data_IF_713678819350
#
_entry.id   IF_713678819350
#
_cell.length_a   1.000
_cell.length_b   1.000
_cell.length_c   1.000
_cell.angle_alpha   90.00
_cell.angle_beta   90.00
_cell.angle_gamma   90.00
#
_symmetry.space_group_name_H-M   'P 1'
#
loop_
_entity.id
_entity.type
_entity.pdbx_description
1 polymer ?
#
# COMPACT_ATOMS: atom_id res chain seq x y z
N UNK A 1 -3.07 -31.89 -16.20
CA UNK A 1 -4.04 -31.39 -15.22
C UNK A 1 -4.43 -30.11 -15.79
N UNK A 2 -6.13 -30.49 -15.27
CA UNK A 2 -7.18 -29.15 -16.12
C UNK A 2 -7.66 -28.62 -15.09
N UNK A 3 -6.68 -27.02 -14.97
CA UNK A 3 -7.09 -26.32 -13.50
C UNK A 3 -8.59 -26.01 -14.06
N UNK A 4 -9.67 -26.11 -12.88
CA UNK A 4 -10.86 -25.18 -12.96
C UNK A 4 -10.76 -23.96 -12.49
N UNK A 5 -10.88 -22.45 -13.04
CA UNK A 5 -11.18 -21.37 -12.78
C UNK A 5 -12.39 -21.31 -11.94
N UNK A 6 -13.27 -21.34 -10.65
CA UNK A 6 -14.37 -20.81 -10.35
C UNK A 6 -14.30 -19.33 -10.05
N UNK A 7 -14.83 -18.59 -10.87
CA UNK A 7 -14.91 -16.95 -10.61
C UNK A 7 -16.06 -16.48 -9.63
N UNK A 8 -15.13 -16.16 -8.32
CA UNK A 8 -16.03 -15.91 -7.10
C UNK A 8 -15.90 -14.59 -6.78
N UNK A 9 -16.90 -13.91 -7.06
CA UNK A 9 -17.54 -12.34 -6.47
C UNK A 9 -17.83 -12.17 -4.87
N UNK A 10 -17.50 -11.44 -4.55
CA UNK A 10 -17.87 -10.79 -3.21
C UNK A 10 -18.91 -9.65 -3.26
N UNK A 11 -20.74 -9.60 -3.27
CA UNK A 11 -21.07 -9.15 -3.18
C UNK A 11 -21.46 -7.89 -1.53
N UNK A 12 -20.62 -7.19 -1.85
CA UNK A 12 -20.46 -6.37 -0.82
C UNK A 12 -21.74 -5.32 -0.36
N UNK A 13 -22.00 -5.16 1.32
CA UNK A 13 -23.33 -3.92 1.29
C UNK A 13 -22.43 -3.06 1.35
N UNK A 14 -23.50 -2.13 1.47
CA UNK A 14 -22.71 -0.27 1.22
C UNK A 14 -21.61 -0.16 2.82
N UNK A 15 -21.36 -0.56 3.85
CA UNK A 15 -20.95 -0.70 4.69
C UNK A 15 -19.55 -1.48 4.67
N UNK A 16 -19.91 -2.95 4.06
CA UNK A 16 -18.34 -3.62 3.79
C UNK A 16 -17.81 -2.99 2.56
N UNK A 17 -18.08 -2.04 1.26
CA UNK A 17 -17.47 -1.85 0.73
C UNK A 17 -16.90 -0.44 1.28
N UNK A 18 -17.66 0.07 2.31
CA UNK A 18 -16.80 1.38 2.95
C UNK A 18 -15.51 1.23 3.18
N UNK A 19 -16.27 -0.09 4.01
CA UNK A 19 -14.67 -0.70 4.75
C UNK A 19 -13.62 -1.40 4.22
N UNK A 20 -14.03 -1.87 3.27
CA UNK A 20 -13.30 -2.65 1.95
C UNK A 20 -12.08 -1.41 1.34
N UNK A 21 -13.13 -0.27 1.18
CA UNK A 21 -12.36 0.77 0.41
C UNK A 21 -10.98 1.59 1.26
N UNK A 22 -11.72 1.36 2.49
CA UNK A 22 -10.88 2.26 3.68
C UNK A 22 -9.51 1.65 3.50
N UNK A 23 -9.37 -0.13 4.42
CA UNK A 23 -8.36 -0.87 4.35
C UNK A 23 -7.43 -0.67 3.12
N UNK A 24 -8.10 -0.34 1.57
CA UNK A 24 -7.09 -0.21 0.57
C UNK A 24 -6.67 0.98 0.58
N UNK A 25 -7.10 2.02 1.22
CA UNK A 25 -6.59 3.31 1.61
C UNK A 25 -5.67 3.38 2.36
N UNK A 26 -5.93 2.84 3.71
CA UNK A 26 -4.46 2.18 4.36
C UNK A 26 -3.42 1.77 3.65
N UNK A 27 -3.75 0.51 3.06
CA UNK A 27 -2.70 -0.11 2.40
C UNK A 27 -1.59 0.80 1.64
N UNK A 28 -2.64 1.53 0.67
CA UNK A 28 -1.75 2.67 -0.27
C UNK A 28 -1.05 3.55 0.53
N UNK A 29 -1.29 4.20 2.10
CA UNK A 29 -0.97 5.17 2.20
C UNK A 29 0.49 4.84 2.94
N UNK A 30 0.21 3.58 3.62
CA UNK A 30 1.74 2.65 4.12
C UNK A 30 2.39 2.43 2.93
N UNK A 31 2.23 1.66 2.12
CA UNK A 31 3.21 1.07 0.87
C UNK A 31 4.15 2.73 0.00
N UNK A 32 3.16 4.23 0.21
CA UNK A 32 3.67 5.05 -0.07
C UNK A 32 4.66 5.75 0.50
N UNK A 33 4.45 5.38 2.29
CA UNK A 33 5.13 6.06 3.32
C UNK A 33 6.65 5.16 2.98
N UNK A 34 6.33 4.45 2.65
CA UNK A 34 7.33 3.21 2.81
C UNK A 34 8.15 3.34 1.32
N UNK A 35 7.94 3.50 0.13
CA UNK A 35 8.29 4.06 -0.94
C UNK A 35 9.24 5.06 -0.50
N UNK A 36 8.38 6.11 0.11
CA UNK A 36 9.35 7.11 -0.48
C UNK A 36 10.03 7.51 0.90
N UNK A 37 10.46 6.90 1.98
CA UNK A 37 11.43 6.61 2.65
C UNK A 37 12.75 5.74 2.29
N UNK A 38 12.39 4.86 1.85
CA UNK A 38 13.45 3.85 0.93
C UNK A 38 13.70 4.33 -0.51
N UNK A 39 13.57 5.44 -1.23
CA UNK A 39 14.08 6.69 -2.20
C UNK A 39 14.90 7.04 -1.63
N UNK A 40 14.16 8.26 -0.53
CA UNK A 40 15.42 9.16 0.63
C UNK A 40 16.37 8.46 1.63
N UNK A 41 16.05 6.98 1.04
CA UNK A 41 17.55 6.56 1.90
C UNK A 41 18.36 6.06 0.84
N UNK A 42 18.39 5.69 -0.57
CA UNK A 42 19.20 5.48 -1.66
C UNK A 42 19.32 6.79 -2.23
N UNK A 43 19.15 8.13 -2.06
CA UNK A 43 19.64 9.56 -2.44
C UNK A 43 20.72 9.82 -1.53
N UNK A 44 20.61 8.73 -0.51
CA UNK A 44 22.23 9.37 0.89
C UNK A 44 22.44 8.45 1.03
N UNK A 45 22.78 6.99 0.05
CA UNK A 45 23.72 5.14 -0.51
C UNK A 45 23.22 5.03 1.20
N UNK A 46 21.86 5.21 1.85
CA UNK A 46 21.68 4.58 2.57
C UNK A 46 20.49 3.10 2.81
N UNK A 47 20.94 2.30 2.49
CA UNK A 47 19.86 0.74 2.49
C UNK A 47 19.28 0.47 3.38
N UNK A 48 17.82 0.77 3.23
CA UNK A 48 16.29 0.70 4.54
C UNK A 48 15.83 -0.15 4.61
N UNK A 49 15.87 -1.27 5.30
CA UNK A 49 15.03 -2.55 4.98
C UNK A 49 13.64 -1.99 5.16
N UNK A 50 12.68 -3.21 5.04
CA UNK A 50 11.45 -2.88 5.24
C UNK A 50 11.57 -3.20 6.56
N UNK A 51 12.07 -3.46 7.74
CA UNK A 51 11.60 -3.90 9.19
C UNK A 51 11.93 -2.23 9.73
N UNK A 52 13.03 -1.61 8.95
CA UNK A 52 13.16 0.15 9.79
C UNK A 52 11.97 0.55 9.25
N UNK A 53 11.46 0.43 8.35
CA UNK A 53 10.49 1.56 7.85
C UNK A 53 9.76 1.23 8.46
N UNK A 54 9.14 -0.64 8.70
CA UNK A 54 7.65 -1.00 9.21
C UNK A 54 7.83 -0.29 11.00
N UNK A 55 9.24 -0.10 11.38
CA UNK A 55 8.99 0.76 12.91
C UNK A 55 8.48 2.53 13.00
N UNK A 56 9.43 3.17 11.76
CA UNK A 56 9.09 4.63 11.56
C UNK A 56 7.41 4.46 11.30
N UNK A 57 6.89 3.55 10.35
CA UNK A 57 5.40 4.33 9.91
C UNK A 57 4.40 4.01 11.17
N UNK A 58 5.09 2.61 12.30
CA UNK A 58 4.04 2.47 13.04
C UNK A 58 4.24 3.41 14.28
N UNK A 59 5.53 4.28 14.27
CA UNK A 59 5.65 5.28 15.38
C UNK A 59 4.76 6.42 14.99
N UNK A 60 4.55 7.11 13.46
CA UNK A 60 4.16 8.25 13.00
C UNK A 60 2.68 7.84 12.74
N UNK A 61 2.41 6.67 12.51
CA UNK A 61 0.89 6.07 11.94
C UNK A 61 -0.60 6.89 12.62
N UNK A 62 -0.09 6.67 14.26
CA UNK A 62 -1.16 7.08 15.17
C UNK A 62 -1.31 8.66 14.76
N UNK A 63 -0.17 9.66 15.05
CA UNK A 63 0.17 11.25 14.66
C UNK A 63 -0.67 11.37 13.46
N UNK A 64 -0.20 11.08 12.39
CA UNK A 64 -0.60 11.41 11.25
C UNK A 64 -1.54 10.90 10.40
N UNK A 65 -2.69 9.95 10.87
CA UNK A 65 -3.32 8.96 10.13
C UNK A 65 -4.46 8.21 11.66
N UNK A 66 -4.98 9.50 12.90
CA UNK A 66 -5.40 8.81 13.40
C UNK A 66 -6.85 7.86 12.69
N UNK A 67 -7.20 8.16 11.44
CA UNK A 67 -8.52 7.06 11.19
C UNK A 67 -8.13 5.66 11.05
N UNK A 68 -6.94 5.73 10.98
CA UNK A 68 -6.23 3.92 10.91
C UNK A 68 -6.61 3.10 12.24
N UNK A 69 -6.60 3.61 13.07
CA UNK A 69 -6.51 3.03 14.70
C UNK A 69 -8.17 2.07 14.46
N UNK A 70 -8.92 2.37 13.61
CA UNK A 70 -10.20 1.67 13.82
C UNK A 70 -10.25 0.26 12.46
N UNK A 71 -9.09 0.44 11.96
CA UNK A 71 -8.76 -0.66 10.64
C UNK A 71 -7.52 -1.48 10.83
N UNK A 72 -7.65 -3.14 10.42
CA UNK A 72 -6.86 -3.17 10.47
C UNK A 72 -5.49 -3.45 10.64
N UNK A 73 -4.59 -3.60 11.19
CA UNK A 73 -3.00 -3.15 11.36
C UNK A 73 -2.12 -4.18 10.13
N UNK A 74 -2.78 -5.13 9.77
CA UNK A 74 -2.53 -6.19 8.71
C UNK A 74 -2.62 -5.57 7.12
N UNK A 75 -3.54 -4.90 7.22
CA UNK A 75 -3.44 -3.80 5.58
C UNK A 75 -2.26 -2.91 5.68
N UNK A 76 -1.37 -2.29 6.48
CA UNK A 76 -0.11 -1.49 6.58
C UNK A 76 1.06 -2.33 6.73
N UNK A 77 0.75 -3.20 7.54
CA UNK A 77 2.18 -4.41 7.67
C UNK A 77 2.18 -5.46 6.22
N UNK A 78 1.15 -5.61 5.79
CA UNK A 78 1.54 -6.42 4.16
C UNK A 78 1.78 -5.71 3.35
N UNK A 79 1.26 -4.31 3.22
CA UNK A 79 1.53 -3.30 2.32
C UNK A 79 3.10 -3.44 1.98
N UNK A 80 3.98 -2.79 3.80
CA UNK A 80 5.49 -2.77 3.78
C UNK A 80 5.51 -3.92 3.31
N UNK A 81 5.52 -5.37 3.51
CA UNK A 81 6.25 -6.47 3.36
C UNK A 81 6.17 -6.16 2.16
N UNK A 82 5.21 -6.54 1.15
CA UNK A 82 5.17 -6.61 -0.32
C UNK A 82 6.22 -5.31 -1.05
N UNK A 83 6.45 -4.07 -0.26
CA UNK A 83 7.46 -2.79 -0.50
C UNK A 83 8.74 -3.82 -0.42
N UNK A 84 8.67 -4.66 0.46
CA UNK A 84 10.25 -5.41 0.47
C UNK A 84 10.61 -6.33 -0.05
N UNK A 85 9.70 -7.19 -0.77
CA UNK A 85 9.62 -7.88 -1.89
C UNK A 85 9.66 -7.18 -3.11
N UNK A 86 9.06 -6.01 -3.20
CA UNK A 86 9.61 -5.33 -4.96
C UNK A 86 10.75 -4.92 -4.78
N UNK A 87 11.02 -4.27 -3.44
CA UNK A 87 12.84 -3.91 -3.86
C UNK A 87 13.92 -4.93 -4.01
N UNK A 88 13.28 -6.28 -3.14
CA UNK A 88 14.01 -7.45 -3.23
C UNK A 88 13.92 -7.94 -4.84
N UNK A 89 13.09 -8.24 -5.78
CA UNK A 89 12.93 -8.21 -6.85
C UNK A 89 13.57 -7.35 -8.05
N UNK A 90 13.57 -6.72 -7.57
CA UNK A 90 14.05 -5.05 -8.46
C UNK A 90 15.91 -5.08 -8.37
N UNK A 91 16.09 -5.25 -7.15
CA UNK A 91 18.03 -5.86 -6.73
C UNK A 91 17.95 -6.83 -7.60
N UNK A 92 17.19 -7.55 -8.05
CA UNK A 92 17.87 -9.12 -8.64
C UNK A 92 17.69 -8.79 -10.26
N UNK A 93 17.15 -7.83 -10.51
CA UNK A 93 16.87 -7.03 -12.38
C UNK A 93 15.77 -8.12 -12.60
N UNK A 94 14.98 -8.70 -11.53
CA UNK A 94 13.30 -9.38 -12.01
C UNK A 94 12.15 -8.46 -12.36
N UNK A 95 12.03 -7.24 -11.60
CA UNK A 95 11.58 -6.32 -11.56
C UNK A 95 11.77 -5.19 -12.00
N UNK A 96 11.45 -3.66 -12.48
CA UNK A 96 11.33 -2.57 -12.56
C UNK A 96 11.26 -1.81 -11.13
N UNK A 97 11.60 -0.84 -11.08
CA UNK A 97 11.94 -0.35 -9.43
C UNK A 97 10.26 0.39 -9.09
N UNK A 98 9.97 -0.20 -7.72
CA UNK A 98 8.79 0.39 -7.19
C UNK A 98 8.14 1.54 -7.55
N UNK A 99 6.89 1.46 -7.99
CA UNK A 99 6.59 3.38 -8.03
C UNK A 99 5.09 3.30 -7.36
N UNK A 100 4.75 4.35 -6.99
CA UNK A 100 3.30 4.57 -6.19
C UNK A 100 2.58 5.01 -7.19
N UNK A 101 1.34 4.05 -6.55
CA UNK A 101 0.02 4.13 -7.09
C UNK A 101 -0.54 5.34 -7.33
N UNK A 102 -0.15 6.37 -8.64
CA UNK A 102 -0.75 7.30 -8.52
C UNK A 102 -1.99 7.10 -8.47
N UNK A 103 -3.32 7.95 -8.39
CA UNK A 103 -4.31 7.66 -7.66
C UNK A 103 -5.07 7.27 -9.03
N UNK A 104 -5.85 6.43 -9.21
CA UNK A 104 -6.44 6.37 -9.81
C UNK A 104 -8.15 7.53 -9.43
N UNK A 105 -7.63 9.04 -10.50
CA UNK A 105 -8.55 10.22 -9.71
C UNK A 105 -9.76 9.24 -10.47
N UNK A 106 -11.04 9.22 -9.82
CA UNK A 106 -12.03 9.10 -10.14
C UNK A 106 -12.38 10.14 -11.15
N UNK A 107 -12.00 10.61 -12.51
CA UNK A 107 -13.06 11.45 -13.09
C UNK A 107 -13.91 11.98 -12.83
N UNK A 108 -13.74 12.25 -10.92
CA UNK A 108 -14.94 13.58 -11.00
C UNK A 108 -15.55 14.41 -12.11
N UNK A 109 -16.17 13.81 -12.76
CA UNK A 109 -16.86 14.63 -14.18
C UNK A 109 -17.82 15.73 -12.73
N UNK A 110 -16.64 17.01 -12.92
CA UNK A 110 -17.24 18.34 -12.09
C UNK A 110 -17.96 18.38 -13.47
N UNK A 111 -18.95 18.49 -14.68
CA UNK A 111 -19.62 19.40 -14.88
C UNK A 111 -20.96 19.92 -13.70
N UNK A 112 -20.32 21.19 -13.41
CA UNK A 112 -21.12 22.15 -13.36
C UNK A 112 -21.27 22.73 -14.21
N UNK A 113 -22.68 22.86 -14.91
CA UNK A 113 -23.04 23.89 -15.84
C UNK A 113 -24.86 23.49 -15.69
#
# INVERSE_FOLDING_TARGET
MNLRSQQIELNPNNKQSTLMSQHAGYARVAYNFGLSSFKAGLDKDEWRDYRGIKREFNAVKRNKFPWCSELSQNASKNAIHNLGDAVTRWKKGQNKFPVCDSTHTLKRGASAS
#
